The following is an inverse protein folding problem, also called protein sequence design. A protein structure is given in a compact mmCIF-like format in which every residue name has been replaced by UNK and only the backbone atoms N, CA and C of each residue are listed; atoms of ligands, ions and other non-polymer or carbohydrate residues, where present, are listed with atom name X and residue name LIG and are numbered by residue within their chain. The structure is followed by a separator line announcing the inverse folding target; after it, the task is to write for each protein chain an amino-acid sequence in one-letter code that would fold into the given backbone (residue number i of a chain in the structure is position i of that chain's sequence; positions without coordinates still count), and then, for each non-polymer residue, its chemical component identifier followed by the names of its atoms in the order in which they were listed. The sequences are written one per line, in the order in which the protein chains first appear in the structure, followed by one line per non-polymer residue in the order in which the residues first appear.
data_IF_969628741809
#
_entry.id   IF_969628741809
#
_cell.length_a   1.000
_cell.length_b   1.000
_cell.length_c   1.000
_cell.angle_alpha   90.00
_cell.angle_beta   90.00
_cell.angle_gamma   90.00
#
_symmetry.space_group_name_H-M   'P 1'
#
loop_
_entity.id
_entity.type
_entity.pdbx_description
1 polymer ?
#
# COMPACT_ATOMS: atom_id res chain seq x y z
N UNK A 1 -6.83 -7.49 36.33
CA UNK A 1 -6.14 -6.35 35.39
C UNK A 1 -6.66 -6.86 34.10
N UNK A 2 -6.64 -6.37 33.17
CA UNK A 2 -7.25 -7.31 31.49
C UNK A 2 -5.67 -6.29 31.38
N UNK A 3 -4.92 -7.39 30.25
CA UNK A 3 -3.99 -7.67 29.08
C UNK A 3 -4.56 -7.06 27.99
N UNK A 4 -3.72 -6.07 27.33
CA UNK A 4 -4.20 -5.50 25.73
C UNK A 4 -3.07 -6.04 25.15
N UNK A 5 -3.62 -6.86 24.04
CA UNK A 5 -2.45 -6.56 22.66
C UNK A 5 -2.78 -6.11 21.54
N UNK A 6 -1.67 -5.27 21.82
CA UNK A 6 -1.91 -4.62 20.02
C UNK A 6 -1.41 -5.68 18.81
N UNK A 7 -2.16 -5.45 17.65
CA UNK A 7 -1.74 -6.30 15.97
C UNK A 7 -1.43 -5.13 15.38
N UNK A 8 -0.77 -5.31 14.59
CA UNK A 8 -0.55 -4.28 13.41
C UNK A 8 -1.31 -5.04 12.30
N UNK A 9 -2.08 -4.80 11.36
CA UNK A 9 -2.99 -5.01 9.98
C UNK A 9 -2.52 -5.95 9.30
N UNK A 10 -2.04 -4.36 8.18
CA UNK A 10 -1.76 -5.13 7.27
C UNK A 10 -0.25 -5.91 7.03
N UNK A 11 0.03 -7.55 6.65
CA UNK A 11 0.87 -8.05 6.39
C UNK A 11 1.05 -8.96 8.32
N UNK A 12 -0.14 -8.72 8.93
CA UNK A 12 -0.01 -9.12 10.04
C UNK A 12 -1.53 -10.01 10.30
N UNK A 13 -2.71 -9.59 10.06
CA UNK A 13 -4.08 -10.18 10.00
C UNK A 13 -4.18 -10.18 8.74
N UNK A 14 -4.13 -9.40 8.38
CA UNK A 14 -4.86 -9.62 6.90
C UNK A 14 -3.89 -9.72 5.89
N UNK A 15 -3.62 -10.35 4.36
CA UNK A 15 -2.80 -9.74 3.17
C UNK A 15 -4.03 -8.97 2.24
N UNK A 16 -3.47 -7.91 2.28
CA UNK A 16 -4.01 -6.53 1.60
C UNK A 16 -2.39 -6.20 0.56
N UNK A 17 -1.73 -7.22 0.06
CA UNK A 17 -0.74 -7.16 -0.70
C UNK A 17 -1.40 -6.78 -2.07
N UNK A 18 -1.87 -7.33 -2.58
CA UNK A 18 -2.45 -6.97 -4.26
C UNK A 18 -3.10 -5.33 -4.17
N UNK A 19 -4.41 -5.17 -3.81
CA UNK A 19 -4.70 -3.96 -3.36
C UNK A 19 -3.79 -2.81 -3.36
N UNK A 20 -2.89 -3.13 -2.46
CA UNK A 20 -1.61 -2.21 -2.30
C UNK A 20 -0.99 -1.99 -3.44
N UNK A 21 -0.42 -3.20 -4.00
CA UNK A 21 0.41 -3.08 -5.89
C UNK A 21 -0.19 -2.00 -6.43
N UNK A 22 -1.29 -2.88 -6.78
CA UNK A 22 -2.47 -2.51 -7.68
C UNK A 22 -2.63 -0.59 -7.74
N UNK A 23 -2.60 0.26 -6.66
CA UNK A 23 -2.82 1.35 -6.18
C UNK A 23 -1.35 1.86 -6.15
N UNK A 24 -0.30 1.86 -6.23
CA UNK A 24 0.84 2.06 -6.98
C UNK A 24 1.05 1.73 -7.93
N UNK A 25 0.82 0.73 -9.17
CA UNK A 25 0.76 0.66 -10.14
C UNK A 25 -0.24 1.91 -10.89
N UNK A 26 -1.14 2.04 -10.46
CA UNK A 26 -2.42 3.00 -10.83
C UNK A 26 -1.73 3.90 -10.63
N UNK A 27 -1.29 4.77 -9.42
CA UNK A 27 -0.30 5.93 -9.09
C UNK A 27 0.84 6.31 -10.30
N UNK A 28 1.51 5.59 -10.32
CA UNK A 28 2.80 5.61 -11.35
C UNK A 28 2.19 6.13 -12.69
N UNK A 29 1.31 4.69 -13.51
CA UNK A 29 0.69 4.62 -14.48
C UNK A 29 0.06 6.20 -14.82
N UNK A 30 -0.64 6.50 -13.81
CA UNK A 30 -1.57 7.94 -14.12
C UNK A 30 -0.49 9.35 -14.14
N UNK A 31 1.02 9.23 -13.32
CA UNK A 31 1.42 9.93 -13.58
C UNK A 31 2.76 9.96 -15.03
N UNK A 32 2.22 9.13 -15.97
CA UNK A 32 3.30 8.38 -17.11
C UNK A 32 4.25 7.79 -16.89
N UNK A 33 4.24 7.11 -15.74
CA UNK A 33 5.80 6.19 -15.20
C UNK A 33 5.40 4.58 -15.47
N UNK A 34 6.50 4.10 -15.46
CA UNK A 34 6.40 2.70 -15.42
C UNK A 34 5.74 2.45 -13.74
N UNK A 35 5.39 1.08 -13.80
CA UNK A 35 4.97 0.48 -12.40
C UNK A 35 6.21 0.46 -11.83
N UNK A 36 6.20 0.74 -10.48
CA UNK A 36 7.48 0.70 -9.34
C UNK A 36 7.73 -1.24 -9.58
N UNK A 37 8.59 -1.35 -8.93
CA UNK A 37 9.37 -2.40 -8.78
C UNK A 37 8.78 -3.10 -7.50
N UNK A 38 7.60 -4.21 -7.97
CA UNK A 38 7.04 -4.54 -6.95
C UNK A 38 7.74 -5.76 -5.61
N UNK A 39 8.90 -6.05 -5.70
CA UNK A 39 9.79 -6.48 -4.28
C UNK A 39 10.01 -5.44 -3.41
N UNK A 40 10.94 -4.41 -4.58
CA UNK A 40 10.88 -2.99 -3.73
C UNK A 40 9.89 -2.72 -2.92
N UNK A 41 8.48 -2.22 -3.65
CA UNK A 41 7.63 -1.55 -2.99
C UNK A 41 7.40 -2.65 -1.35
N UNK A 42 7.10 -4.17 -2.12
CA UNK A 42 6.63 -5.21 -0.62
C UNK A 42 7.79 -4.68 0.35
N UNK A 43 8.41 -4.10 0.34
CA UNK A 43 9.66 -3.80 1.23
C UNK A 43 9.36 -2.47 2.00
N UNK A 44 8.87 -2.49 1.45
CA UNK A 44 7.91 -0.65 2.10
C UNK A 44 6.91 -0.74 2.94
N UNK A 45 5.89 -2.06 2.58
CA UNK A 45 4.64 -1.71 2.87
C UNK A 45 4.86 -1.54 4.46
N UNK A 46 4.26 -0.76 5.52
CA UNK A 46 3.82 -0.43 6.69
C UNK A 46 4.73 1.16 7.09
N UNK A 47 5.31 1.56 5.74
CA UNK A 47 5.72 3.12 6.07
C UNK A 47 4.76 3.89 5.61
N UNK A 48 4.76 4.53 5.49
CA UNK A 48 3.50 5.91 5.20
C UNK A 48 3.98 6.52 3.60
N UNK A 49 2.60 6.24 3.25
CA UNK A 49 2.84 6.44 1.88
C UNK A 49 3.43 7.26 1.03
N UNK A 50 3.80 8.65 1.70
CA UNK A 50 4.55 9.65 1.48
C UNK A 50 6.39 9.30 1.38
N UNK A 51 6.54 8.08 2.04
CA UNK A 51 8.15 7.71 1.91
C UNK A 51 8.11 6.74 1.55
N UNK A 52 7.35 6.02 1.15
CA UNK A 52 7.11 4.87 -0.19
C UNK A 52 7.18 5.33 -1.05
N UNK A 53 6.23 6.02 -1.87
CA UNK A 53 6.16 7.09 -2.90
C UNK A 53 7.95 7.97 -3.27
N UNK A 54 7.91 8.36 -2.05
CA UNK A 54 9.50 8.73 -2.38
C UNK A 54 10.40 7.97 -2.47
N UNK A 55 10.85 6.74 -1.58
CA UNK A 55 11.69 6.04 -1.99
C UNK A 55 11.67 4.97 -3.06
N UNK A 56 10.27 4.82 -3.93
CA UNK A 56 10.24 4.80 -5.12
C UNK A 56 10.36 5.44 -6.48
N UNK A 57 11.30 6.89 -6.33
CA UNK A 57 11.28 7.66 -7.39
C UNK A 57 10.54 8.60 -7.89
N UNK A 58 9.42 8.53 -6.44
CA UNK A 58 7.95 9.82 -6.90
C UNK A 58 8.66 10.84 -6.67
N UNK A 59 8.77 12.43 -7.65
CA UNK A 59 9.30 13.39 -7.11
C UNK A 59 8.70 14.32 -5.84
N UNK A 60 9.08 14.64 -5.34
CA UNK A 60 9.09 15.31 -3.78
C UNK A 60 7.62 16.09 -4.15
N UNK A 61 7.27 17.27 -5.19
CA UNK A 61 6.68 18.23 -5.26
C UNK A 61 5.41 17.59 -6.22
N UNK A 62 4.95 15.78 -6.50
CA UNK A 62 4.50 15.24 -6.77
C UNK A 62 3.53 14.14 -5.74
N UNK A 63 4.35 13.92 -5.07
CA UNK A 63 3.61 13.28 -3.97
C UNK A 63 2.33 12.84 -3.29
N UNK A 64 1.88 14.66 -2.95
CA UNK A 64 0.31 14.59 -2.74
C UNK A 64 -0.82 14.05 -3.63
N UNK A 65 -0.34 13.97 -5.10
CA UNK A 65 -0.48 13.61 -5.96
C UNK A 65 -0.87 12.09 -6.32
N UNK A 66 0.26 11.32 -6.39
CA UNK A 66 0.63 9.73 -6.19
C UNK A 66 -0.26 9.63 -5.09
N UNK A 67 -0.24 10.09 -4.14
CA UNK A 67 -1.39 9.49 -2.68
C UNK A 67 -2.67 9.59 -3.10
N UNK A 68 -2.56 10.66 -3.54
CA UNK A 68 -4.90 10.65 -4.29
C UNK A 68 -4.85 9.89 -5.26
N UNK A 69 -4.28 9.92 -6.25
CA UNK A 69 -4.19 8.05 -7.21
C UNK A 69 -4.44 7.14 -6.57
N UNK A 70 -3.22 6.62 -5.77
CA UNK A 70 -3.43 6.00 -5.02
C UNK A 70 -4.75 5.53 -4.02
N UNK A 71 -5.02 6.62 -3.39
CA UNK A 71 -6.53 6.28 -2.73
C UNK A 71 -7.78 5.93 -3.56
N UNK A 72 -7.51 6.84 -4.69
CA UNK A 72 -9.04 6.38 -5.44
C UNK A 72 -8.74 4.79 -6.14
N UNK A 73 -7.76 4.39 -6.19
CA UNK A 73 -7.59 3.21 -6.59
C UNK A 73 -7.78 2.05 -5.52
N UNK A 74 -7.28 2.45 -4.17
CA UNK A 74 -7.77 1.64 -3.34
C UNK A 74 -8.67 1.34 -2.72
N UNK A 75 -9.46 2.07 -2.34
CA UNK A 75 -11.15 2.75 -1.91
C UNK A 75 -11.82 1.80 -3.00
N UNK A 76 -11.62 1.21 -3.77
CA UNK A 76 -12.69 0.46 -4.56
C UNK A 76 -12.02 -0.81 -4.72
N UNK A 77 -10.49 -1.05 -4.35
CA UNK A 77 -10.60 -2.46 -4.45
C UNK A 77 -9.96 -3.59 -3.13
N UNK A 78 -9.83 -2.31 -1.81
CA UNK A 78 -9.17 -3.01 -0.81
C UNK A 78 -10.55 -3.77 -0.09
N UNK A 79 -11.62 -4.22 -0.43
CA UNK A 79 -12.25 -5.01 -0.09
C UNK A 79 -11.99 -6.65 -0.48
N UNK A 80 -12.22 -6.20 -1.65
CA UNK A 80 -12.04 -7.20 -2.76
C UNK A 80 -11.04 -8.15 -2.93
N UNK A 81 -9.59 -7.70 -2.65
CA UNK A 81 -8.80 -7.81 -2.99
C UNK A 81 -7.52 -8.18 -1.56
N UNK A 82 -8.09 -8.38 -0.31
CA UNK A 82 -8.12 -8.72 0.79
C UNK A 82 -8.18 -9.83 1.08
N UNK A 83 -7.74 -10.57 1.92
CA UNK A 83 -8.14 -11.71 2.33
C UNK A 83 -7.38 -11.74 3.83
N UNK A 84 -7.94 -13.16 4.90
CA UNK A 84 -7.37 -13.16 6.04
C UNK A 84 -6.01 -13.65 5.79
N UNK A 85 -4.92 -13.47 6.79
CA UNK A 85 -3.63 -14.32 6.74
C UNK A 85 -3.88 -15.43 7.39
N UNK A 86 -3.71 -16.85 6.56
CA UNK A 86 -3.60 -18.45 7.54
C UNK A 86 -3.33 -17.94 9.13
N UNK A 87 -4.29 -18.83 9.97
CA UNK A 87 -4.67 -18.58 11.38
C UNK A 87 -4.46 -17.28 12.25
N UNK A 88 -4.71 -16.44 11.58
CA UNK A 88 -5.40 -14.95 12.34
C UNK A 88 -6.65 -15.08 13.14
N UNK A 89 -7.13 -16.30 12.69
CA UNK A 89 -8.26 -16.41 13.20
C UNK A 89 -8.50 -17.86 14.23
#
# INVERSE_FOLDING_TARGET
MKKTILFDLDGTLIDSTSAILKGFDAAFLAHDKKEPDHDALKSLVGYPLEIMFEKLGAKKNLIGEYVKEYKACYEKIYLDETVLLPHAM
#
